data_IF_560659827233
#
_entry.id   IF_560659827233
#
_cell.length_a   1.000
_cell.length_b   1.000
_cell.length_c   1.000
_cell.angle_alpha   90.00
_cell.angle_beta   90.00
_cell.angle_gamma   90.00
#
_symmetry.space_group_name_H-M   'P 1'
#
loop_
_entity.id
_entity.type
_entity.pdbx_description
1 polymer ?
#
# COMPACT_ATOMS: atom_id res chain seq x y z
N UNK A 1 8.33 -14.23 4.62
CA UNK A 1 8.64 -14.17 6.25
C UNK A 1 7.36 -14.40 6.65
N UNK A 2 6.24 -13.88 6.62
CA UNK A 2 5.15 -14.44 7.31
C UNK A 2 4.62 -16.43 7.46
N UNK A 3 5.00 -16.73 6.23
CA UNK A 3 5.45 -18.51 6.00
C UNK A 3 6.33 -18.90 6.83
N UNK A 4 7.34 -18.65 6.58
CA UNK A 4 8.51 -19.06 7.54
C UNK A 4 8.27 -18.89 9.29
N UNK A 5 7.26 -17.23 9.24
CA UNK A 5 6.57 -17.35 10.90
C UNK A 5 5.40 -18.32 11.73
N UNK A 6 5.09 -19.22 10.44
CA UNK A 6 4.35 -20.13 10.49
C UNK A 6 2.61 -19.79 10.37
N UNK A 7 2.66 -18.79 9.43
CA UNK A 7 0.83 -18.14 9.11
C UNK A 7 0.68 -18.63 8.06
N UNK A 8 -0.33 -19.37 7.92
CA UNK A 8 -0.68 -20.04 6.51
C UNK A 8 -0.75 -19.34 5.32
N UNK A 9 -0.28 -19.87 4.27
CA UNK A 9 -0.38 -18.97 2.95
C UNK A 9 -2.14 -19.07 2.87
N UNK A 10 -2.54 -17.83 2.52
CA UNK A 10 -3.76 -18.17 1.96
C UNK A 10 -4.04 -16.47 0.68
N UNK A 11 -5.40 -16.65 0.50
CA UNK A 11 -5.71 -15.19 -0.63
C UNK A 11 -5.76 -14.05 0.36
N UNK A 12 -6.14 -13.79 1.32
CA UNK A 12 -5.89 -12.85 2.87
C UNK A 12 -4.42 -12.15 2.76
N UNK A 13 -3.65 -13.29 2.97
CA UNK A 13 -2.26 -12.88 3.67
C UNK A 13 -1.47 -12.71 2.03
N UNK A 14 -1.90 -12.93 0.60
CA UNK A 14 -1.26 -12.31 -0.52
C UNK A 14 -1.97 -10.76 -0.74
N UNK A 15 -2.98 -11.47 -0.28
CA UNK A 15 -3.80 -9.73 -1.35
C UNK A 15 -3.82 -8.22 0.08
N UNK A 16 -3.70 -8.93 0.89
CA UNK A 16 -3.16 -7.48 2.25
C UNK A 16 -3.43 -6.03 1.51
N UNK A 17 -2.06 -6.54 1.20
CA UNK A 17 -1.29 -4.90 0.10
C UNK A 17 -2.32 -4.60 -0.27
N UNK A 18 -3.05 -4.95 -1.30
CA UNK A 18 -3.85 -4.21 -1.86
C UNK A 18 -4.86 -3.48 -0.83
N UNK A 19 -5.21 -4.60 -0.02
CA UNK A 19 -6.56 -3.74 1.13
C UNK A 19 -5.78 -2.74 1.41
N UNK A 20 -4.26 -2.34 2.14
CA UNK A 20 -3.62 -1.42 2.72
C UNK A 20 -3.21 0.26 2.21
N UNK A 21 -3.30 -0.27 0.46
CA UNK A 21 -3.49 0.58 -0.29
C UNK A 21 -4.79 1.02 -0.46
N UNK A 22 -5.84 0.42 -0.50
CA UNK A 22 -7.27 0.98 -0.82
C UNK A 22 -7.82 2.01 0.56
N UNK A 23 -7.33 1.50 2.35
CA UNK A 23 -7.14 1.68 3.07
C UNK A 23 -6.32 3.48 3.17
N UNK A 24 -5.00 3.17 2.61
CA UNK A 24 -4.65 4.75 2.38
C UNK A 24 -5.05 5.97 1.35
N UNK A 25 -5.37 5.07 0.23
CA UNK A 25 -5.48 5.93 -0.64
C UNK A 25 -7.10 6.80 -0.84
N UNK A 26 -7.69 6.21 0.02
CA UNK A 26 -9.28 6.78 0.35
C UNK A 26 -9.54 7.84 1.12
N UNK A 27 -8.69 7.83 1.76
CA UNK A 27 -8.38 9.04 2.89
C UNK A 27 -7.45 10.11 2.03
N UNK A 28 -6.59 9.87 0.86
CA UNK A 28 -5.62 10.94 0.30
C UNK A 28 -4.91 11.17 1.41
N UNK A 29 -4.21 10.24 1.81
CA UNK A 29 -2.93 10.15 2.84
C UNK A 29 -1.87 11.43 2.08
N UNK A 30 -0.88 11.76 2.51
CA UNK A 30 0.04 12.21 1.81
C UNK A 30 1.44 12.03 2.04
N UNK A 31 1.19 11.78 3.71
CA UNK A 31 2.39 10.82 4.75
C UNK A 31 1.73 9.27 5.57
N UNK A 32 2.31 8.45 5.41
CA UNK A 32 1.76 7.50 6.18
C UNK A 32 3.09 6.71 7.10
N UNK A 33 3.13 7.02 8.55
CA UNK A 33 3.65 6.39 9.41
C UNK A 33 4.01 4.99 9.55
N UNK A 34 5.11 4.80 9.37
CA UNK A 34 5.51 2.91 9.12
C UNK A 34 6.70 2.82 9.25
N UNK A 35 6.60 1.55 9.70
CA UNK A 35 8.09 1.00 10.44
C UNK A 35 8.96 0.53 9.16
N UNK A 36 10.02 0.37 9.10
CA UNK A 36 11.32 -0.11 8.39
C UNK A 36 10.58 -1.01 7.20
N UNK A 37 10.00 -2.01 7.74
CA UNK A 37 9.59 -3.24 7.38
C UNK A 37 8.34 -3.27 6.49
N UNK A 38 7.91 -1.41 6.35
CA UNK A 38 6.40 -1.88 6.13
C UNK A 38 6.57 -0.26 4.84
N UNK A 39 7.55 -0.28 4.76
CA UNK A 39 7.66 1.01 3.46
C UNK A 39 7.63 0.33 2.10
N UNK A 40 7.82 -0.78 1.96
CA UNK A 40 7.84 -1.12 0.86
C UNK A 40 5.82 -1.42 0.46
N UNK A 41 5.11 -1.62 1.42
CA UNK A 41 4.13 -1.07 1.33
C UNK A 41 3.26 0.42 0.80
N UNK A 42 3.99 0.97 1.18
CA UNK A 42 3.51 2.09 0.79
C UNK A 42 4.29 2.67 -0.42
N UNK A 43 5.26 2.16 -0.83
CA UNK A 43 5.42 1.97 -2.22
C UNK A 43 4.51 1.56 -3.04
N UNK A 44 3.99 0.19 -2.83
CA UNK A 44 3.12 -0.27 -3.45
C UNK A 44 2.03 0.72 -4.19
N UNK A 45 1.52 1.07 -2.64
CA UNK A 45 0.18 2.10 -2.55
C UNK A 45 0.46 3.28 -3.36
N UNK A 46 1.42 4.13 -4.07
CA UNK A 46 1.87 4.89 -4.20
C UNK A 46 1.93 4.46 -5.98
N UNK A 47 2.62 3.27 -6.53
CA UNK A 47 2.65 2.90 -7.61
C UNK A 47 1.26 2.54 -8.15
N UNK A 48 0.26 2.11 -7.78
CA UNK A 48 -0.64 1.77 -7.94
C UNK A 48 -2.15 3.23 -8.16
N UNK A 49 -1.47 3.89 -7.07
CA UNK A 49 -2.33 5.54 -7.30
C UNK A 49 -1.94 6.05 -8.75
N UNK A 50 -0.84 6.23 -9.12
CA UNK A 50 0.46 6.78 -9.91
C UNK A 50 -0.17 6.34 -11.17
N UNK A 51 -0.63 4.49 -11.36
CA UNK A 51 -1.30 3.83 -12.76
C UNK A 51 -2.61 4.44 -12.96
N UNK A 52 -3.25 4.34 -11.78
CA UNK A 52 -4.65 4.62 -11.50
C UNK A 52 -4.97 6.08 -11.72
N UNK A 53 -4.24 7.08 -11.86
CA UNK A 53 -3.98 8.84 -11.81
C UNK A 53 -3.65 8.57 -13.59
N UNK A 54 -2.77 8.10 -14.11
CA UNK A 54 -2.25 8.02 -15.36
C UNK A 54 -3.81 7.04 -16.38
N UNK A 55 -4.54 6.64 -15.95
CA UNK A 55 -5.75 6.28 -16.77
C UNK A 55 -6.54 7.22 -16.36
N UNK A 56 -7.04 7.28 -15.20
CA UNK A 56 -8.80 8.05 -15.06
C UNK A 56 -8.25 9.23 -14.85
N UNK A 57 -7.09 10.42 -14.91
CA UNK A 57 -6.92 11.74 -14.66
C UNK A 57 -6.16 11.68 -13.00
N UNK A 58 -5.88 12.67 -12.46
CA UNK A 58 -5.63 13.39 -10.76
C UNK A 58 -7.00 13.01 -9.79
N UNK A 59 -6.79 11.54 -9.19
CA UNK A 59 -7.90 11.00 -8.58
C UNK A 59 -7.06 11.02 -6.69
N UNK A 60 -5.68 10.17 -6.98
CA UNK A 60 -5.46 9.97 -5.59
C UNK A 60 -4.10 10.88 -5.35
N UNK A 61 -3.72 10.78 -3.99
CA UNK A 61 -2.62 11.88 -3.87
C UNK A 61 -1.53 10.37 -3.36
N UNK A 62 -0.36 11.13 -3.92
CA UNK A 62 0.62 10.48 -4.06
C UNK A 62 0.98 10.13 -2.52
N UNK A 63 0.94 8.98 -1.89
CA UNK A 63 1.75 8.86 -0.53
C UNK A 63 3.12 8.64 -0.30
N UNK A 64 3.69 9.26 0.59
CA UNK A 64 4.63 9.14 1.09
C UNK A 64 5.07 8.47 2.26
N UNK A 65 6.61 7.44 2.67
CA UNK A 65 6.05 6.76 3.87
C UNK A 65 7.24 8.08 4.91
N UNK A 66 6.67 7.91 5.90
CA UNK A 66 7.29 8.35 7.31
C UNK A 66 8.06 7.16 8.11
N UNK A 67 8.98 7.34 8.37
CA UNK A 67 10.01 6.56 9.17
C UNK A 67 10.22 6.95 10.39
#
# INVERSE_FOLDING_TARGET
DKIAKGIAANHGLFAYPVLMTADILLFQSNKVPVGKDQKQHVEVARDIAIKFNNEYGDIFTLPEPEI
#
